data_IF_204568460624
#
_entry.id   IF_204568460624
#
_cell.length_a   1.000
_cell.length_b   1.000
_cell.length_c   1.000
_cell.angle_alpha   90.00
_cell.angle_beta   90.00
_cell.angle_gamma   90.00
#
_symmetry.space_group_name_H-M   'P 1'
#
loop_
_entity.id
_entity.type
_entity.pdbx_description
1 polymer ?
#
# COMPACT_ATOMS: atom_id res chain seq x y z
N UNK A 1 -2.20 0.62 -10.43
CA UNK A 1 -0.61 1.67 -9.65
C UNK A 1 0.47 1.23 -9.41
N UNK A 2 1.80 1.25 -10.26
CA UNK A 2 2.65 0.73 -9.84
C UNK A 2 3.37 2.42 -9.02
N UNK A 3 4.68 1.86 -8.27
CA UNK A 3 5.59 3.32 -7.91
C UNK A 3 6.24 4.08 -9.19
N UNK A 4 5.84 3.26 -10.00
CA UNK A 4 6.98 4.26 -11.41
C UNK A 4 5.30 4.94 -12.12
N UNK A 5 4.34 4.83 -12.00
CA UNK A 5 3.09 5.55 -11.94
C UNK A 5 3.14 6.58 -11.22
N UNK A 6 3.16 6.59 -9.72
CA UNK A 6 3.11 7.97 -9.20
C UNK A 6 4.26 9.08 -9.42
N UNK A 7 5.78 8.02 -9.98
CA UNK A 7 6.68 8.51 -10.61
C UNK A 7 6.49 9.39 -11.37
N UNK A 8 5.54 9.10 -12.71
CA UNK A 8 5.07 9.48 -13.88
C UNK A 8 4.45 11.23 -13.42
N UNK A 9 3.31 10.35 -12.89
CA UNK A 9 1.92 11.53 -12.38
C UNK A 9 3.12 12.76 -11.63
N UNK A 10 3.90 12.49 -10.66
CA UNK A 10 4.83 13.82 -10.64
C UNK A 10 5.36 14.33 -11.56
N UNK A 11 6.14 13.69 -12.46
CA UNK A 11 7.01 14.51 -13.44
C UNK A 11 6.46 14.99 -14.14
N UNK A 12 5.00 14.77 -15.11
CA UNK A 12 4.25 15.05 -15.91
C UNK A 12 3.25 16.25 -15.33
N UNK A 13 3.19 16.66 -13.99
CA UNK A 13 2.15 17.07 -13.53
C UNK A 13 2.98 17.25 -11.96
N UNK A 14 3.92 18.48 -11.98
CA UNK A 14 4.46 18.89 -10.86
C UNK A 14 3.49 19.79 -10.07
N UNK A 15 3.01 21.21 -10.98
CA UNK A 15 2.35 22.21 -10.74
C UNK A 15 1.19 21.78 -9.76
N UNK A 16 0.54 20.48 -10.04
CA UNK A 16 -0.38 20.00 -9.49
C UNK A 16 -0.32 19.94 -8.19
N UNK A 17 1.02 18.41 -7.90
CA UNK A 17 1.12 18.16 -6.73
C UNK A 17 2.04 19.15 -5.72
N UNK A 18 2.47 19.94 -6.41
CA UNK A 18 3.90 21.08 -5.73
C UNK A 18 3.33 22.51 -6.13
N UNK A 19 2.22 22.86 -5.78
CA UNK A 19 1.59 24.25 -5.89
C UNK A 19 2.42 25.39 -5.85
N UNK A 20 2.42 25.89 -6.80
CA UNK A 20 3.62 27.56 -6.38
C UNK A 20 5.10 27.08 -6.51
N UNK A 21 5.32 25.79 -6.57
CA UNK A 21 6.75 25.21 -6.78
C UNK A 21 7.73 26.03 -7.42
N UNK A 22 7.16 26.13 -9.14
CA UNK A 22 7.82 26.28 -9.73
C UNK A 22 9.19 25.17 -10.30
N UNK A 23 8.53 23.98 -10.08
CA UNK A 23 9.18 22.77 -10.68
C UNK A 23 9.64 22.79 -11.92
N UNK A 24 11.05 23.08 -12.74
CA UNK A 24 11.13 22.96 -14.23
C UNK A 24 11.97 20.85 -13.66
N UNK A 25 11.26 20.10 -15.12
CA UNK A 25 11.59 18.50 -14.64
C UNK A 25 13.31 18.88 -15.42
N UNK A 26 14.37 18.57 -14.21
CA UNK A 26 15.50 17.69 -15.08
C UNK A 26 15.17 16.36 -15.84
N UNK A 27 14.68 15.71 -14.84
CA UNK A 27 14.19 14.26 -15.36
C UNK A 27 14.54 13.21 -14.63
N UNK A 28 14.20 11.99 -15.09
CA UNK A 28 13.13 10.74 -14.32
C UNK A 28 14.56 9.62 -14.00
N UNK A 29 14.42 8.99 -13.18
CA UNK A 29 15.65 7.83 -12.93
C UNK A 29 17.30 8.77 -13.23
N UNK A 30 17.52 9.41 -13.10
CA UNK A 30 18.83 10.20 -13.22
C UNK A 30 19.75 9.28 -12.53
N UNK A 31 20.72 9.18 -13.02
CA UNK A 31 21.90 8.41 -11.87
C UNK A 31 22.65 9.53 -11.32
N UNK A 32 22.78 9.29 -10.15
CA UNK A 32 23.48 10.10 -9.09
C UNK A 32 25.21 9.08 -8.56
N UNK A 33 26.06 8.73 -8.91
CA UNK A 33 26.44 7.67 -8.62
C UNK A 33 26.75 6.50 -8.87
N UNK A 34 26.11 5.71 -7.99
CA UNK A 34 25.98 4.55 -7.75
C UNK A 34 24.16 4.41 -7.46
N UNK A 35 24.05 5.31 -7.25
CA UNK A 35 22.10 5.16 -6.73
C UNK A 35 21.94 6.21 -8.40
N UNK A 36 20.23 6.22 -7.87
CA UNK A 36 18.99 6.49 -9.55
C UNK A 36 18.07 7.17 -8.36
N UNK A 37 18.21 8.66 -8.44
CA UNK A 37 17.04 9.49 -8.13
C UNK A 37 16.07 9.17 -8.74
N UNK A 38 14.79 8.51 -8.19
CA UNK A 38 13.48 8.80 -9.04
C UNK A 38 13.14 10.41 -10.06
N UNK A 39 13.18 11.66 -9.42
CA UNK A 39 12.94 12.93 -10.10
C UNK A 39 13.67 13.65 -9.75
N UNK A 40 14.49 14.48 -10.34
CA UNK A 40 15.32 15.64 -10.43
C UNK A 40 14.48 16.88 -10.73
N UNK A 41 13.94 17.73 -9.73
CA UNK A 41 13.63 19.22 -10.74
C UNK A 41 14.56 20.18 -10.27
N UNK A 42 14.38 21.54 -11.17
CA UNK A 42 15.06 22.61 -10.82
C UNK A 42 13.86 23.63 -10.34
N UNK A 43 13.98 24.23 -9.39
CA UNK A 43 13.13 25.39 -9.00
C UNK A 43 13.51 26.75 -9.74
N UNK A 44 12.23 27.39 -9.13
CA UNK A 44 12.55 29.60 -9.89
C UNK A 44 13.98 29.91 -9.34
N UNK A 45 14.97 29.18 -8.65
CA UNK A 45 15.86 29.93 -7.94
C UNK A 45 16.64 29.04 -8.17
N UNK A 46 16.63 28.11 -9.40
CA UNK A 46 17.94 27.00 -9.43
C UNK A 46 18.49 26.19 -9.00
N UNK A 47 17.25 25.73 -7.57
CA UNK A 47 17.87 24.53 -6.49
C UNK A 47 17.63 23.30 -7.00
N UNK A 48 18.60 22.34 -6.85
CA UNK A 48 17.74 21.08 -7.31
C UNK A 48 16.92 20.38 -6.29
N UNK A 49 15.72 19.77 -6.64
CA UNK A 49 15.11 19.42 -5.88
C UNK A 49 14.96 17.52 -6.21
N UNK A 50 15.80 16.61 -5.49
CA UNK A 50 14.99 15.47 -5.82
C UNK A 50 13.56 14.84 -4.74
N UNK A 51 13.50 14.27 -5.75
CA UNK A 51 12.03 13.58 -5.55
C UNK A 51 12.12 12.13 -5.24
N UNK A 52 12.47 11.63 -4.30
CA UNK A 52 11.97 10.19 -4.09
C UNK A 52 10.75 9.23 -3.81
N UNK A 53 10.73 8.43 -4.39
CA UNK A 53 8.89 8.23 -4.76
C UNK A 53 8.88 6.62 -4.06
N UNK A 54 7.74 6.34 -2.94
CA UNK A 54 7.62 5.35 -2.48
C UNK A 54 6.49 5.04 -2.59
N UNK A 55 5.56 3.55 -3.09
CA UNK A 55 4.67 2.91 -3.19
C UNK A 55 4.41 2.36 -1.26
N UNK A 56 2.93 2.73 -1.05
CA UNK A 56 2.40 1.95 0.38
C UNK A 56 2.79 2.75 0.99
N UNK A 57 2.94 1.84 2.39
CA UNK A 57 3.49 2.80 3.83
C UNK A 57 5.03 3.01 3.69
N UNK A 58 5.33 4.48 4.15
CA UNK A 58 6.69 4.84 4.06
C UNK A 58 7.43 3.79 5.03
N UNK A 59 8.79 3.02 4.45
CA UNK A 59 9.44 2.12 4.92
C UNK A 59 10.36 2.86 6.31
N UNK A 60 10.90 1.74 7.36
CA UNK A 60 11.54 2.93 8.35
C UNK A 60 13.14 2.89 7.84
N UNK A 61 13.55 2.67 6.16
CA UNK A 61 14.60 2.45 6.47
C UNK A 61 14.78 3.54 5.34
N UNK A 62 13.64 4.15 4.87
CA UNK A 62 13.25 5.22 3.37
C UNK A 62 14.40 6.01 3.75
N UNK A 63 14.90 6.64 4.65
CA UNK A 63 15.77 7.71 4.65
C UNK A 63 17.27 7.50 4.07
N UNK A 64 17.34 6.07 4.50
CA UNK A 64 18.60 6.01 3.77
C UNK A 64 19.16 6.33 2.22
N UNK A 65 18.81 6.11 1.77
CA UNK A 65 18.89 6.31 0.28
C UNK A 65 18.96 8.11 -0.23
N UNK A 66 18.11 8.68 0.35
CA UNK A 66 18.14 10.36 0.38
C UNK A 66 19.32 10.44 0.78
N UNK A 67 19.53 10.30 2.32
CA UNK A 67 21.23 10.79 3.02
C UNK A 67 21.79 9.89 2.02
N UNK A 68 22.13 9.12 1.19
CA UNK A 68 23.26 8.74 -0.13
C UNK A 68 23.42 9.58 -0.83
N UNK A 69 22.29 9.99 -1.57
CA UNK A 69 21.95 11.06 -2.30
C UNK A 69 22.68 12.61 -2.03
N UNK A 70 22.24 13.17 -1.09
CA UNK A 70 22.17 14.34 -0.51
C UNK A 70 23.76 14.05 -0.17
N UNK A 71 24.38 13.27 0.17
CA UNK A 71 26.25 13.30 0.19
C UNK A 71 26.94 13.11 -1.21
N UNK A 72 26.29 12.64 -2.15
CA UNK A 72 26.67 12.36 -3.00
C UNK A 72 26.83 13.67 -3.90
N UNK A 73 26.32 14.15 -3.76
CA UNK A 73 25.73 15.72 -4.42
C UNK A 73 26.36 16.66 -3.95
N UNK A 74 26.56 16.70 -2.77
CA UNK A 74 27.49 17.90 -1.60
C UNK A 74 28.75 17.36 -1.67
N UNK A 75 29.66 16.45 -2.45
CA UNK A 75 30.69 15.54 -2.75
C UNK A 75 30.53 16.52 -3.99
N UNK A 76 30.51 16.37 -5.09
CA UNK A 76 30.01 16.71 -6.20
C UNK A 76 30.33 18.57 -6.76
N UNK A 77 29.42 18.86 -5.74
CA UNK A 77 29.27 19.95 -5.73
C UNK A 77 28.80 21.16 -4.43
N UNK A 78 29.73 21.00 -3.71
CA UNK A 78 29.56 21.63 -2.13
C UNK A 78 28.63 22.43 -2.23
N UNK A 79 28.52 23.54 -2.69
CA UNK A 79 27.83 25.09 -2.79
C UNK A 79 26.63 24.16 -3.08
N UNK A 80 26.45 23.65 -3.72
CA UNK A 80 24.77 23.56 -4.74
C UNK A 80 23.89 23.34 -3.26
N UNK A 81 22.63 23.93 -3.78
CA UNK A 81 21.52 23.95 -2.73
C UNK A 81 20.78 22.85 -2.89
N UNK A 82 20.23 21.81 -2.22
CA UNK A 82 19.80 20.57 -2.55
C UNK A 82 18.55 20.29 -1.92
N UNK A 83 17.35 20.73 -2.16
CA UNK A 83 16.21 20.20 -0.87
C UNK A 83 15.84 18.25 -1.45
N UNK A 84 15.59 17.89 -0.38
CA UNK A 84 15.11 16.24 -0.54
C UNK A 84 13.72 16.24 -0.52
N UNK A 85 12.68 15.58 -1.25
CA UNK A 85 11.46 15.49 -0.98
C UNK A 85 11.33 14.17 -1.00
N UNK A 86 10.59 13.43 -0.29
CA UNK A 86 10.09 11.94 0.04
C UNK A 86 8.66 11.86 -0.11
N UNK A 87 8.13 10.80 -1.10
CA UNK A 87 6.71 11.06 -1.64
C UNK A 87 6.16 9.65 -1.49
N UNK A 88 5.40 9.43 -0.57
CA UNK A 88 4.63 7.92 -0.59
C UNK A 88 3.30 8.41 0.09
N UNK A 89 2.29 7.02 -0.31
CA UNK A 89 0.59 6.57 -0.11
C UNK A 89 0.45 7.10 1.30
N UNK A 90 1.47 6.50 2.15
CA UNK A 90 1.04 6.84 3.72
C UNK A 90 2.54 7.39 4.32
N UNK A 91 2.45 8.17 5.51
CA UNK A 91 3.77 8.69 5.95
C UNK A 91 3.10 8.68 7.11
N UNK A 92 3.38 7.30 8.19
CA UNK A 92 3.47 7.89 9.56
C UNK A 92 3.95 9.10 9.99
N UNK A 93 2.76 9.71 11.32
CA UNK A 93 3.51 10.77 11.91
C UNK A 93 4.96 11.14 11.90
N UNK A 94 5.10 9.94 13.14
CA UNK A 94 6.28 9.98 13.55
C UNK A 94 7.76 9.92 12.37
N UNK A 95 7.35 9.17 11.68
CA UNK A 95 8.29 9.09 10.14
C UNK A 95 8.44 10.48 10.08
N UNK A 96 7.27 11.35 9.29
CA UNK A 96 7.17 12.69 9.02
C UNK A 96 8.01 13.44 9.62
N UNK A 97 7.72 13.60 11.29
CA UNK A 97 8.61 14.19 11.88
C UNK A 97 9.53 14.22 12.32
N UNK A 98 10.33 13.00 11.93
CA UNK A 98 11.95 12.72 11.91
C UNK A 98 12.13 13.02 10.63
N UNK A 99 12.03 12.84 9.23
CA UNK A 99 12.61 13.03 7.94
C UNK A 99 12.33 14.98 7.61
N UNK A 100 11.23 15.32 8.35
CA UNK A 100 10.93 17.15 8.34
C UNK A 100 12.23 17.32 8.89
N UNK A 101 12.64 16.75 10.09
CA UNK A 101 13.61 17.80 11.24
C UNK A 101 14.85 17.78 10.55
N UNK A 102 15.29 16.35 9.60
CA UNK A 102 16.52 15.93 9.04
C UNK A 102 16.41 16.77 7.92
N UNK A 103 16.06 17.73 7.60
CA UNK A 103 15.86 18.65 6.33
C UNK A 103 15.13 17.70 5.00
N UNK A 104 14.61 16.79 5.21
CA UNK A 104 13.30 16.07 3.81
C UNK A 104 12.07 16.39 4.31
N UNK A 105 11.48 16.98 3.14
CA UNK A 105 10.03 17.40 3.27
C UNK A 105 9.74 16.05 2.61
N UNK A 106 8.36 15.88 3.56
CA UNK A 106 7.40 14.74 3.24
C UNK A 106 6.12 15.16 2.48
N UNK A 107 5.52 14.13 1.05
CA UNK A 107 4.49 14.69 0.18
C UNK A 107 3.77 13.14 0.62
N UNK A 108 2.71 13.39 1.80
CA UNK A 108 1.41 12.40 1.00
C UNK A 108 0.59 12.37 -0.12
N UNK A 109 0.88 11.19 -1.29
CA UNK A 109 0.24 11.48 -2.07
C UNK A 109 -0.62 9.70 -2.12
N UNK A 110 -1.67 10.00 -0.76
CA UNK A 110 -2.98 9.15 -1.23
C UNK A 110 -3.58 8.32 -2.37
N UNK A 111 -3.52 6.90 -2.71
CA UNK A 111 -4.54 6.53 -3.81
C UNK A 111 -5.27 6.88 -3.96
N UNK A 112 -6.64 7.47 -3.23
CA UNK A 112 -7.62 8.40 -3.92
C UNK A 112 -7.48 9.91 -4.45
N UNK A 113 -6.28 10.40 -3.66
CA UNK A 113 -5.97 11.35 -4.32
C UNK A 113 -5.15 11.10 -6.25
N UNK A 114 -4.35 10.34 -5.75
CA UNK A 114 -3.52 10.07 -7.21
C UNK A 114 -4.72 9.07 -8.20
N UNK A 115 -5.75 8.35 -7.92
CA UNK A 115 -6.78 7.97 -8.90
C UNK A 115 -7.45 9.36 -9.47
N UNK A 116 -8.12 10.12 -8.54
CA UNK A 116 -8.79 11.24 -8.99
C UNK A 116 -7.99 12.06 -9.43
N UNK A 117 -6.85 12.58 -9.58
CA UNK A 117 -5.53 13.16 -10.09
C UNK A 117 -5.42 12.41 -11.99
N UNK A 118 -5.10 11.14 -11.52
CA UNK A 118 -5.20 10.00 -13.03
C UNK A 118 -6.50 10.88 -13.54
N UNK A 119 -7.60 10.41 -13.13
CA UNK A 119 -8.84 10.48 -13.94
C UNK A 119 -8.75 12.18 -14.35
N UNK A 120 -8.53 13.26 -13.68
CA UNK A 120 -8.31 14.35 -14.16
C UNK A 120 -7.33 14.48 -15.81
N UNK A 121 -6.46 13.72 -15.17
CA UNK A 121 -5.33 14.89 -16.55
C UNK A 121 -5.20 12.98 -17.57
N UNK A 122 -6.32 12.27 -17.24
CA UNK A 122 -6.47 11.40 -18.59
C UNK A 122 -5.00 10.42 -18.62
N UNK A 123 -4.65 10.17 -17.44
CA UNK A 123 -3.17 8.95 -17.12
C UNK A 123 -4.05 7.66 -16.85
N UNK A 124 -3.52 6.88 -17.75
CA UNK A 124 -3.37 5.11 -17.59
C UNK A 124 -1.97 4.78 -16.95
N UNK A 125 -2.29 4.14 -16.25
CA UNK A 125 -1.81 3.28 -15.18
C UNK A 125 -1.09 2.08 -16.00
N UNK A 126 0.06 2.20 -15.44
CA UNK A 126 0.83 1.05 -16.27
C UNK A 126 0.59 -0.64 -15.56
N UNK A 127 -0.21 -0.89 -16.33
CA UNK A 127 -0.40 -2.90 -15.94
C UNK A 127 0.85 -3.40 -15.50
N UNK A 128 0.11 -3.61 -14.37
CA UNK A 128 1.32 -4.87 -14.04
C UNK A 128 1.56 -6.10 -15.08
N UNK A 129 2.02 -6.18 -16.20
CA UNK A 129 2.25 -7.39 -16.99
C UNK A 129 3.16 -8.94 -16.08
N UNK A 130 3.85 -8.21 -14.72
CA UNK A 130 4.30 -9.17 -14.32
C UNK A 130 3.34 -10.56 -13.36
N UNK A 131 2.15 -10.35 -13.50
CA UNK A 131 1.24 -10.99 -12.51
C UNK A 131 0.67 -11.69 -13.49
N UNK A 132 0.83 -11.41 -14.75
CA UNK A 132 -0.38 -12.04 -15.97
C UNK A 132 0.41 -13.53 -16.67
N UNK A 133 1.97 -13.09 -16.42
CA UNK A 133 2.57 -14.14 -16.94
C UNK A 133 2.47 -15.89 -16.46
N UNK A 134 2.38 -15.76 -15.22
CA UNK A 134 2.01 -16.91 -14.85
C UNK A 134 0.71 -17.60 -14.78
N UNK A 135 -0.62 -17.14 -15.57
CA UNK A 135 -1.68 -17.11 -15.85
C UNK A 135 -1.89 -17.55 -17.84
N UNK A 136 -1.17 -18.02 -18.47
CA UNK A 136 -1.12 -18.93 -19.80
C UNK A 136 -1.18 -20.63 -19.51
N UNK A 137 -1.90 -20.62 -18.49
CA UNK A 137 -2.52 -21.91 -18.65
C UNK A 137 -3.71 -22.14 -17.67
N UNK A 138 -4.88 -21.72 -18.43
CA UNK A 138 -6.33 -21.47 -18.52
C UNK A 138 -6.57 -22.14 -17.40
N UNK A 139 -7.04 -21.38 -16.30
CA UNK A 139 -7.96 -21.26 -15.48
C UNK A 139 -9.06 -19.99 -15.35
N UNK A 140 -10.37 -19.88 -15.67
CA UNK A 140 -10.98 -19.04 -15.15
C UNK A 140 -10.88 -18.95 -13.18
N UNK A 141 -9.64 -17.90 -12.83
CA UNK A 141 -10.11 -18.39 -11.46
C UNK A 141 -11.10 -18.01 -10.41
N UNK A 142 -12.11 -18.95 -10.63
CA UNK A 142 -13.58 -19.16 -10.24
C UNK A 142 -13.09 -18.61 -8.59
N UNK A 143 -13.41 -17.51 -8.06
CA UNK A 143 -13.19 -16.81 -6.69
C UNK A 143 -14.17 -17.92 -6.25
N UNK A 144 -13.69 -18.28 -4.82
CA UNK A 144 -14.65 -19.12 -4.37
C UNK A 144 -15.87 -19.13 -4.01
N UNK A 145 -17.24 -20.29 -4.33
CA UNK A 145 -18.41 -20.09 -4.37
C UNK A 145 -19.34 -20.44 -2.68
N UNK A 146 -18.14 -20.20 -1.66
CA UNK A 146 -18.13 -20.22 -0.40
C UNK A 146 -19.25 -19.10 -0.12
N UNK A 147 -20.59 -19.66 1.05
CA UNK A 147 -21.43 -18.88 1.40
C UNK A 147 -20.60 -18.19 2.72
N UNK A 148 -19.55 -18.27 2.70
CA UNK A 148 -19.17 -17.51 4.18
C UNK A 148 -17.70 -16.89 3.73
N UNK A 149 -17.99 -15.60 3.89
CA UNK A 149 -17.21 -14.61 3.70
C UNK A 149 -16.71 -13.67 4.77
N UNK A 150 -15.52 -13.00 4.99
CA UNK A 150 -14.86 -12.51 5.96
C UNK A 150 -13.93 -11.23 5.78
N UNK A 151 -13.96 -10.52 6.60
CA UNK A 151 -13.32 -8.96 6.39
C UNK A 151 -12.18 -9.31 7.26
N UNK A 152 -10.96 -9.06 7.36
CA UNK A 152 -9.82 -8.85 8.40
C UNK A 152 -9.07 -7.66 8.10
N UNK A 153 -9.25 -7.08 9.31
CA UNK A 153 -9.28 -5.87 9.07
C UNK A 153 -7.99 -5.87 9.65
N UNK A 154 -7.18 -4.87 8.73
CA UNK A 154 -5.52 -4.32 9.07
C UNK A 154 -5.53 -2.91 9.50
N UNK A 155 -4.64 -2.45 10.93
CA UNK A 155 -4.87 -0.97 10.97
C UNK A 155 -3.13 -0.78 10.35
N UNK A 156 -2.94 0.29 9.72
CA UNK A 156 -1.85 0.28 9.42
C UNK A 156 -0.67 1.31 9.91
N UNK A 157 -1.63 1.56 11.29
CA UNK A 157 -0.19 2.02 12.34
C UNK A 157 -0.05 0.51 13.48
N UNK A 158 -0.68 -0.29 13.18
CA UNK A 158 -0.43 -1.64 13.99
C UNK A 158 0.68 -2.42 13.49
N UNK A 159 0.32 -2.78 11.73
CA UNK A 159 0.71 -3.77 11.16
C UNK A 159 0.36 -3.53 9.51
N UNK A 160 2.15 -3.04 9.12
CA UNK A 160 2.71 -2.60 7.48
C UNK A 160 2.03 -3.86 6.60
N UNK A 161 0.52 -3.90 6.65
CA UNK A 161 0.07 -4.87 5.52
C UNK A 161 0.17 -4.26 4.23
N UNK A 162 0.62 -3.34 3.33
CA UNK A 162 1.14 -3.15 2.18
C UNK A 162 2.54 -3.47 1.76
N UNK A 163 3.47 -3.48 2.54
CA UNK A 163 4.65 -3.54 2.21
C UNK A 163 5.06 -5.45 2.69
N UNK A 164 3.78 -6.01 3.67
CA UNK A 164 4.34 -6.84 3.92
C UNK A 164 3.12 -8.27 2.93
N UNK A 165 1.90 -7.51 1.97
CA UNK A 165 1.69 -8.04 0.98
C UNK A 165 2.21 -8.06 -0.36
N UNK A 166 3.27 -7.62 -0.50
CA UNK A 166 4.51 -7.09 -1.70
C UNK A 166 5.92 -8.00 -1.50
N UNK A 167 5.77 -8.84 -0.19
CA UNK A 167 7.30 -9.64 -0.21
C UNK A 167 6.92 -10.39 -0.46
N UNK A 168 7.91 -10.80 -1.20
CA UNK A 168 8.08 -12.44 -2.04
C UNK A 168 9.00 -13.12 -0.69
N UNK A 169 9.37 -12.86 0.10
CA UNK A 169 9.20 -13.61 1.34
C UNK A 169 8.22 -14.70 2.13
N UNK A 170 7.22 -13.30 2.16
CA UNK A 170 5.86 -14.25 2.82
C UNK A 170 4.90 -15.17 1.52
N UNK A 171 5.09 -14.38 0.45
CA UNK A 171 4.54 -15.12 -1.31
C UNK A 171 3.06 -14.88 -0.64
N UNK A 172 2.55 -16.17 -1.37
CA UNK A 172 0.47 -16.21 -1.53
C UNK A 172 0.20 -16.65 0.42
N UNK A 173 0.86 -16.92 1.03
CA UNK A 173 0.77 -17.37 2.53
C UNK A 173 0.31 -16.05 3.43
N UNK A 174 -0.12 -16.18 4.15
CA UNK A 174 -0.62 -14.72 5.46
C UNK A 174 -0.76 -15.34 6.37
N UNK A 175 -0.68 -15.20 7.87
CA UNK A 175 -1.27 -15.43 8.77
C UNK A 175 -2.04 -14.38 9.61
N UNK A 176 -3.23 -14.59 9.91
CA UNK A 176 -4.20 -13.11 10.53
C UNK A 176 -4.77 -14.05 11.87
N UNK A 177 -4.70 -12.76 12.48
CA UNK A 177 -5.66 -12.94 14.31
C UNK A 177 -6.96 -12.71 14.38
N UNK A 178 -7.47 -13.98 14.81
CA UNK A 178 -8.89 -14.22 14.82
C UNK A 178 -9.13 -13.36 16.11
N UNK A 179 -9.27 -12.32 16.53
CA UNK A 179 -9.76 -11.57 18.34
C UNK A 179 -11.61 -11.96 18.29
N UNK A 180 -12.23 -11.87 17.13
CA UNK A 180 -13.76 -12.42 17.39
C UNK A 180 -14.39 -13.24 16.46
N UNK A 181 -15.56 -13.93 16.62
CA UNK A 181 -16.10 -14.78 15.93
C UNK A 181 -15.14 -16.24 15.12
N UNK A 182 -14.26 -16.63 16.63
CA UNK A 182 -13.30 -17.96 16.85
C UNK A 182 -14.11 -19.48 16.29
N UNK A 183 -15.22 -19.32 16.71
CA UNK A 183 -16.49 -20.73 16.45
C UNK A 183 -16.55 -20.47 15.54
N UNK A 184 -16.98 -19.37 14.89
CA UNK A 184 -17.67 -19.00 13.00
C UNK A 184 -17.09 -18.76 11.80
N UNK A 185 -15.87 -18.80 12.00
CA UNK A 185 -14.34 -18.53 11.06
C UNK A 185 -13.92 -20.03 11.19
N UNK A 186 -14.20 -20.86 10.05
CA UNK A 186 -13.69 -22.10 9.76
C UNK A 186 -12.71 -22.03 8.55
N UNK A 187 -11.57 -23.20 8.40
CA UNK A 187 -11.20 -23.88 7.23
C UNK A 187 -12.17 -23.85 5.93
N UNK A 188 -11.83 -23.05 4.68
CA UNK A 188 -12.41 -22.93 3.57
C UNK A 188 -13.56 -21.64 3.22
N UNK A 189 -13.60 -20.72 4.05
CA UNK A 189 -13.88 -19.74 4.29
C UNK A 189 -13.10 -18.75 3.65
N UNK A 190 -13.90 -17.78 3.02
CA UNK A 190 -13.15 -16.61 2.14
C UNK A 190 -12.87 -15.59 3.37
N UNK A 191 -11.67 -15.49 2.73
CA UNK A 191 -11.14 -13.75 4.05
C UNK A 191 -11.08 -12.85 2.59
N UNK A 192 -11.20 -11.60 3.17
CA UNK A 192 -11.10 -10.22 2.27
C UNK A 192 -9.74 -9.42 3.68
N UNK A 193 -8.70 -9.08 3.01
CA UNK A 193 -7.75 -7.93 3.93
C UNK A 193 -8.70 -6.73 3.33
N UNK A 194 -9.07 -5.96 4.66
CA UNK A 194 -8.91 -4.66 4.59
C UNK A 194 -7.67 -3.73 5.43
N UNK A 195 -7.68 -3.13 4.50
CA UNK A 195 -6.93 -1.83 4.90
C UNK A 195 -8.00 -0.86 5.54
N UNK A 196 -7.50 -0.31 7.13
CA UNK A 196 -8.30 1.02 7.79
C UNK A 196 -7.70 2.30 7.52
N UNK A 197 -8.72 3.36 7.94
CA UNK A 197 -7.58 4.77 7.19
C UNK A 197 -7.88 5.36 6.34
N UNK A 198 -7.06 6.07 5.95
CA UNK A 198 -7.32 7.35 4.70
C UNK A 198 -7.43 6.49 3.52
N UNK A 199 -6.75 5.45 3.41
CA UNK A 199 -6.49 4.76 2.27
C UNK A 199 -7.32 3.58 2.17
N UNK A 200 -8.58 3.24 3.02
CA UNK A 200 -9.67 2.07 3.22
C UNK A 200 -10.07 1.49 2.20
N UNK A 201 -10.34 0.19 2.33
CA UNK A 201 -10.53 -0.48 0.93
C UNK A 201 -9.92 -1.98 1.32
N UNK A 202 -10.48 -2.84 0.24
CA UNK A 202 -9.99 -4.50 -0.09
C UNK A 202 -8.37 -4.19 -0.81
N UNK A 203 -8.08 -4.73 -0.31
CA UNK A 203 -6.43 -4.96 -0.61
C UNK A 203 -5.78 -6.60 -1.51
N UNK A 204 -6.57 -7.15 -0.61
CA UNK A 204 -6.11 -9.25 -1.20
C UNK A 204 -7.72 -9.69 -0.51
N UNK A 205 -8.08 -10.61 -1.59
CA UNK A 205 -8.79 -11.96 -1.30
C UNK A 205 -8.17 -13.36 -0.84
N UNK A 206 -8.55 -13.73 -0.55
CA UNK A 206 -7.91 -15.00 0.45
C UNK A 206 -8.78 -16.25 0.60
N UNK A 207 -7.87 -17.51 0.67
CA UNK A 207 -8.57 -18.65 1.17
C UNK A 207 -8.47 -19.28 2.36
N UNK A 208 -9.24 -19.41 3.49
CA UNK A 208 -8.57 -19.79 4.73
C UNK A 208 -8.22 -20.85 4.91
N UNK A 209 -7.45 -21.47 5.36
CA UNK A 209 -6.64 -22.62 5.15
C UNK A 209 -6.50 -23.49 6.41
N UNK A 210 -7.07 -23.01 7.34
CA UNK A 210 -7.01 -23.42 9.05
C UNK A 210 -7.70 -23.11 9.74
N UNK A 211 -8.41 -23.88 10.47
CA UNK A 211 -9.56 -23.26 11.73
C UNK A 211 -8.24 -22.56 12.78
N UNK A 212 -9.33 -21.38 13.25
CA UNK A 212 -8.80 -20.44 14.44
C UNK A 212 -8.00 -21.18 15.57
N UNK A 213 -6.33 -20.94 15.37
CA UNK A 213 -5.89 -22.35 16.70
C UNK A 213 -4.42 -21.00 16.79
N UNK A 214 -4.46 -21.30 18.21
CA UNK A 214 -3.08 -20.83 18.88
C UNK A 214 -1.87 -20.85 17.71
N UNK A 215 -1.37 -20.11 17.87
CA UNK A 215 -0.18 -19.72 16.49
C UNK A 215 0.77 -19.12 16.78
N UNK A 216 2.23 -18.99 16.95
CA UNK A 216 3.25 -17.62 17.09
C UNK A 216 3.10 -17.02 15.76
N UNK A 217 3.42 -15.86 15.49
CA UNK A 217 3.98 -15.20 14.60
C UNK A 217 5.06 -15.59 13.88
N UNK A 218 4.43 -16.26 12.54
CA UNK A 218 5.64 -16.57 11.64
C UNK A 218 6.63 -15.19 11.20
N UNK A 219 8.19 -16.12 11.59
CA UNK A 219 9.19 -15.01 10.94
C UNK A 219 9.35 -13.74 10.08
N UNK A 220 9.19 -14.56 8.97
CA UNK A 220 8.88 -13.76 7.68
C UNK A 220 7.75 -12.29 8.12
N UNK A 221 6.93 -12.18 8.90
CA UNK A 221 5.82 -11.65 9.14
C UNK A 221 5.66 -10.64 9.76
N UNK A 222 7.21 -11.31 11.11
CA UNK A 222 7.19 -10.23 12.32
C UNK A 222 7.52 -8.82 12.25
N UNK A 223 8.13 -8.55 10.57
CA UNK A 223 8.84 -7.63 11.03
C UNK A 223 7.75 -6.47 10.45
N UNK A 224 6.69 -6.77 9.72
CA UNK A 224 5.57 -5.72 9.64
C UNK A 224 4.77 -4.95 11.03
N UNK A 225 5.06 -5.90 12.25
CA UNK A 225 4.49 -5.63 13.26
C UNK A 225 4.98 -4.01 13.73
N UNK A 226 4.31 -3.19 13.99
CA UNK A 226 4.55 -1.57 14.61
C UNK A 226 5.14 -1.69 16.01
N UNK A 227 4.63 -3.02 16.83
CA UNK A 227 4.40 -2.90 17.85
C UNK A 227 5.32 -4.21 18.44
N UNK A 228 6.06 -4.24 19.30
CA UNK A 228 6.49 -5.47 19.74
C UNK A 228 5.94 -6.50 20.36
N UNK A 229 4.61 -6.24 20.95
CA UNK A 229 3.50 -6.59 21.32
C UNK A 229 2.94 -7.82 21.09
N UNK A 230 2.98 -6.70 19.88
CA UNK A 230 1.79 -7.10 19.21
C UNK A 230 2.32 -9.05 18.20
N UNK A 231 3.78 -8.96 18.10
CA UNK A 231 4.17 -10.08 17.47
C UNK A 231 5.08 -11.15 18.34
N UNK A 232 4.23 -10.75 19.76
CA UNK A 232 4.92 -12.22 21.04
C UNK A 232 4.17 -12.81 21.52
N UNK A 233 4.28 -13.64 21.98
CA UNK A 233 3.39 -14.85 22.37
C UNK A 233 2.31 -15.74 20.94
N UNK A 234 1.99 -16.65 21.56
CA UNK A 234 0.38 -17.57 20.33
C UNK A 234 -0.52 -16.33 21.01
N UNK A 235 -0.80 -16.41 19.78
CA UNK A 235 -2.38 -15.79 19.25
C UNK A 235 -3.33 -16.79 18.92
N UNK A 236 -4.35 -16.38 18.44
CA UNK A 236 -5.49 -16.93 17.58
C UNK A 236 -5.44 -16.76 16.25
N UNK A 237 -4.44 -17.63 15.70
CA UNK A 237 -4.60 -17.09 14.28
C UNK A 237 -5.32 -18.21 12.90
N UNK A 238 -5.31 -17.67 12.17
CA UNK A 238 -5.72 -18.61 10.74
C UNK A 238 -4.82 -18.14 9.77
N UNK A 239 -3.98 -19.49 9.31
CA UNK A 239 -3.39 -19.47 7.73
C UNK A 239 -4.21 -18.85 6.75
N UNK A 240 -4.07 -18.30 6.00
CA UNK A 240 -4.65 -17.42 4.92
C UNK A 240 -3.58 -17.82 3.34
N UNK A 241 -4.28 -18.17 2.23
CA UNK A 241 -3.56 -17.71 0.98
C UNK A 241 -4.27 -17.08 0.30
N UNK A 242 -3.36 -16.10 -0.34
CA UNK A 242 -3.86 -15.07 -1.52
C UNK A 242 -4.23 -15.60 -2.57
N UNK A 243 -5.40 -15.83 -2.87
CA UNK A 243 -6.02 -15.67 -4.42
C UNK A 243 -6.08 -15.03 -4.71
N UNK A 244 -5.99 -13.66 -5.05
CA UNK A 244 -5.90 -12.57 -5.54
C UNK A 244 -5.41 -10.94 -4.64
N UNK A 245 -4.28 -11.21 -5.43
CA UNK A 245 -3.72 -9.22 -4.73
C UNK A 245 -4.23 -8.60 -5.46
N UNK A 246 -4.75 -7.33 -4.75
CA UNK A 246 -5.54 -6.03 -5.17
C UNK A 246 -4.32 -5.21 -4.87
N UNK A 247 -3.34 -5.25 -4.51
CA UNK A 247 -2.63 -4.37 -4.27
C UNK A 247 -2.22 -3.36 -4.88
N UNK A 248 -2.16 -3.48 -6.28
CA UNK A 248 -2.33 -2.36 -7.15
C UNK A 248 -3.63 -1.49 -7.55
N UNK A 249 -4.66 -2.01 -7.45
CA UNK A 249 -5.74 -1.77 -7.72
C UNK A 249 -6.52 -2.15 -6.80
N UNK A 250 -6.71 -1.64 -5.06
CA UNK A 250 -7.60 -2.11 -4.08
C UNK A 250 -8.78 -1.61 -4.76
N UNK A 251 -9.87 -2.39 -4.12
CA UNK A 251 -11.60 -1.93 -4.22
C UNK A 251 -11.39 -0.86 -2.69
N UNK A 252 -11.69 0.50 -2.85
CA UNK A 252 -11.22 1.75 -2.61
C UNK A 252 -12.76 1.51 -1.75
N UNK A 253 -12.95 2.19 -0.27
CA UNK A 253 -13.91 2.16 0.85
C UNK A 253 -14.66 3.26 -0.46
N UNK A 254 -14.52 4.85 -1.12
CA UNK A 254 -15.05 5.22 -1.74
C UNK A 254 -15.73 4.72 -2.99
N UNK A 255 -14.82 3.75 -3.71
CA UNK A 255 -15.64 3.08 -4.54
C UNK A 255 -17.03 2.07 -4.41
N UNK A 256 -16.87 1.36 -2.90
CA UNK A 256 -17.54 1.08 -2.14
C UNK A 256 -18.76 1.55 -1.77
N UNK A 257 -18.70 2.73 -1.24
CA UNK A 257 -19.58 3.56 -0.80
C UNK A 257 -20.48 3.97 -2.41
N UNK A 258 -20.22 3.90 -3.33
CA UNK A 258 -20.73 4.62 -4.69
C UNK A 258 -20.96 3.35 -5.03
N UNK A 259 -21.24 2.22 -4.59
CA UNK A 259 -21.98 1.24 -5.29
C UNK A 259 -22.64 0.74 -4.72
N UNK A 260 -24.09 0.38 -5.29
CA UNK A 260 -25.29 0.13 -4.53
C UNK A 260 -25.13 -1.61 -4.16
N UNK A 261 -26.18 -1.19 -3.17
CA UNK A 261 -25.72 -2.93 -2.36
C UNK A 261 -24.86 -2.91 -1.71
N UNK A 262 -23.84 -2.12 -1.46
CA UNK A 262 -22.90 -2.17 -0.82
C UNK A 262 -22.41 -0.91 0.57
N UNK A 263 -23.32 -0.14 0.64
CA UNK A 263 -23.10 0.65 1.24
C UNK A 263 -23.27 0.35 2.63
N UNK A 264 -24.37 -0.47 2.84
CA UNK A 264 -24.89 -0.98 3.77
C UNK A 264 -23.72 -2.13 4.87
N UNK A 265 -22.71 -2.42 4.31
CA UNK A 265 -21.60 -3.41 5.02
C UNK A 265 -21.05 -2.91 6.36
N UNK A 266 -21.00 -3.76 7.08
CA UNK A 266 -20.57 -3.99 8.64
C UNK A 266 -19.20 -3.32 9.04
N UNK A 267 -18.18 -3.28 7.87
CA UNK A 267 -17.14 -2.95 8.00
C UNK A 267 -17.09 -1.42 8.08
N UNK A 268 -18.23 -0.84 7.25
CA UNK A 268 -18.48 0.73 6.83
C UNK A 268 -19.33 1.18 8.23
N UNK A 269 -20.23 0.42 8.78
CA UNK A 269 -21.28 1.02 9.85
C UNK A 269 -20.72 0.94 11.09
N UNK A 270 -20.05 -0.34 11.08
CA UNK A 270 -19.38 -0.45 12.55
C UNK A 270 -17.75 -0.66 12.92
N UNK A 271 -16.98 0.15 12.12
CA UNK A 271 -15.36 -0.03 12.26
C UNK A 271 -14.40 -0.58 13.03
N UNK A 272 -15.06 -0.26 14.35
CA UNK A 272 -14.05 -0.68 15.61
C UNK A 272 -14.19 -2.27 15.62
N UNK A 273 -14.59 -3.34 15.01
CA UNK A 273 -13.96 -4.72 14.71
C UNK A 273 -12.50 -5.52 14.09
N UNK A 274 -12.35 -6.23 14.28
CA UNK A 274 -11.13 -6.93 13.31
C UNK A 274 -11.81 -7.71 12.71
N UNK A 275 -12.79 -8.49 13.01
CA UNK A 275 -13.54 -9.36 11.67
C UNK A 275 -14.73 -9.23 11.06
N UNK A 276 -14.89 -9.16 10.10
CA UNK A 276 -16.49 -8.75 9.88
C UNK A 276 -16.73 -9.50 9.26
N UNK A 277 -18.53 -10.27 9.09
CA UNK A 277 -18.97 -11.24 8.08
C UNK A 277 -19.66 -10.12 7.14
N UNK A 278 -19.62 -10.62 5.41
CA UNK A 278 -20.26 -10.59 4.98
C UNK A 278 -21.10 -11.27 4.06
N UNK A 279 -22.21 -10.77 3.96
CA UNK A 279 -23.24 -11.43 2.73
C UNK A 279 -23.11 -11.94 1.44
N UNK A 280 -23.81 -12.79 0.99
CA UNK A 280 -23.66 -13.55 0.09
C UNK A 280 -23.92 -12.40 -1.24
N UNK A 281 -24.84 -11.63 -1.12
CA UNK A 281 -25.37 -10.08 -1.99
C UNK A 281 -24.33 -9.49 -2.39
N UNK A 282 -23.58 -8.92 -0.59
CA UNK A 282 -22.49 -7.84 -0.44
C UNK A 282 -21.37 -9.06 -2.04
N UNK A 283 -21.35 -9.65 -1.19
CA UNK A 283 -19.73 -10.78 -2.24
C UNK A 283 -20.02 -10.75 -4.13
N UNK A 284 -21.46 -11.10 -4.17
CA UNK A 284 -21.68 -11.40 -5.44
C UNK A 284 -21.26 -10.04 -5.98
N UNK A 285 -22.06 -9.09 -5.67
CA UNK A 285 -21.60 -7.42 -6.40
C UNK A 285 -20.11 -7.21 -6.40
N UNK A 286 -19.42 -7.52 -5.06
CA UNK A 286 -17.97 -7.29 -4.74
C UNK A 286 -16.89 -8.10 -6.15
N UNK A 287 -17.51 -9.44 -6.49
CA UNK A 287 -17.04 -9.86 -7.28
C UNK A 287 -16.82 -9.60 -8.81
N UNK A 288 -18.12 -8.51 -8.82
CA UNK A 288 -18.04 -8.03 -10.09
C UNK A 288 -17.09 -6.42 -10.21
N UNK A 289 -16.14 -6.30 -9.13
CA UNK A 289 -15.74 -4.65 -9.18
C UNK A 289 -13.82 -5.41 -9.25
N UNK A 290 -13.67 -6.70 -9.28
CA UNK A 290 -12.41 -7.17 -9.06
C UNK A 290 -11.73 -8.13 -9.83
#
# INVERSE_FOLDING_TARGET
>A
MLEKDIENLIAQHPDIIFPNAGFRLVGQQIKLGKCFADIIFEDKHNRKIIVEVKRGILSRDASGQVMEYYGLLKTESPDSFVELVLCANIIPPERKKFLETIGIECKELGINYLNQLAEQVNYQFIKSRQTDQRQQTTTISVLPSADNIWIFQANPQRYDIMNALADDEIGDSIHWLVNQHKTEICKGHIGMIWLSGKEAGIYAITEILTDPQLMLEPDPERKYWTDATDKEGEKTRVKMKIIKSLLHSPLTKETIMKTDGLQGMRILRQPQGTNFRVTTEEWTIIKTLI
#
